data_IF_840854526885
#
_entry.id   IF_840854526885
#
_cell.length_a   1.000
_cell.length_b   1.000
_cell.length_c   1.000
_cell.angle_alpha   90.00
_cell.angle_beta   90.00
_cell.angle_gamma   90.00
#
_symmetry.space_group_name_H-M   'P 1'
#
loop_
_entity.id
_entity.type
_entity.pdbx_description
1 polymer ?
#
# COMPACT_ATOMS: atom_id res chain seq x y z
N UNK A 1 -2.62 -46.64 -21.70
CA UNK A 1 -2.53 -44.76 -20.36
C UNK A 1 -3.78 -44.40 -21.42
N UNK A 2 -4.33 -44.89 -20.40
CA UNK A 2 -6.16 -43.58 -20.78
C UNK A 2 -5.71 -42.25 -20.31
N UNK A 3 -6.07 -41.33 -20.64
CA UNK A 3 -5.72 -39.45 -20.50
C UNK A 3 -7.12 -39.35 -20.38
N UNK A 4 -7.91 -39.76 -18.90
CA UNK A 4 -9.66 -39.61 -18.62
C UNK A 4 -9.41 -38.00 -18.63
N UNK A 5 -9.70 -37.39 -19.92
CA UNK A 5 -10.16 -35.60 -20.33
C UNK A 5 -11.41 -35.55 -18.95
N UNK A 6 -11.15 -34.93 -18.11
CA UNK A 6 -12.02 -34.36 -16.99
C UNK A 6 -12.74 -32.89 -17.78
N UNK A 7 -13.51 -32.80 -18.37
CA UNK A 7 -14.12 -31.18 -19.05
C UNK A 7 -14.83 -30.64 -17.68
N UNK A 8 -13.81 -30.34 -17.03
CA UNK A 8 -14.34 -29.12 -15.99
C UNK A 8 -15.23 -27.84 -16.13
N UNK A 9 -16.47 -28.83 -16.54
CA UNK A 9 -17.94 -27.78 -16.83
C UNK A 9 -17.71 -25.99 -15.98
N UNK A 10 -17.84 -26.15 -14.46
CA UNK A 10 -17.41 -25.15 -13.32
C UNK A 10 -16.12 -24.82 -12.91
N UNK A 11 -15.09 -24.12 -14.04
CA UNK A 11 -13.59 -23.76 -13.37
C UNK A 11 -13.98 -22.71 -12.13
N UNK A 12 -15.27 -22.24 -11.83
CA UNK A 12 -15.46 -20.78 -10.60
C UNK A 12 -15.38 -21.76 -9.54
N UNK A 13 -15.08 -22.73 -8.99
CA UNK A 13 -14.78 -23.60 -7.88
C UNK A 13 -12.83 -23.70 -7.58
N UNK A 14 -12.87 -23.77 -8.69
CA UNK A 14 -11.01 -23.53 -8.55
C UNK A 14 -10.51 -22.00 -8.85
N UNK A 15 -11.13 -21.46 -9.24
CA UNK A 15 -10.47 -20.02 -9.44
C UNK A 15 -10.99 -19.54 -7.93
N UNK A 16 -12.33 -19.18 -7.03
CA UNK A 16 -12.41 -19.29 -6.10
C UNK A 16 -11.23 -20.32 -4.61
N UNK A 17 -11.05 -21.35 -4.80
CA UNK A 17 -9.88 -22.04 -4.02
C UNK A 17 -8.37 -21.49 -4.55
N UNK A 18 -7.99 -21.16 -5.78
CA UNK A 18 -6.96 -20.50 -5.71
C UNK A 18 -6.76 -19.01 -5.53
N UNK A 19 -7.65 -18.00 -5.22
CA UNK A 19 -7.55 -16.89 -4.83
C UNK A 19 -7.71 -17.15 -2.87
N UNK A 20 -8.60 -17.90 -2.59
CA UNK A 20 -8.58 -18.06 -1.16
C UNK A 20 -7.32 -18.66 -0.51
N UNK A 21 -6.53 -19.51 -1.23
CA UNK A 21 -5.45 -19.74 -1.25
C UNK A 21 -4.00 -18.57 -1.22
N UNK A 22 -4.24 -17.93 -2.40
CA UNK A 22 -3.75 -16.48 -2.49
C UNK A 22 -3.95 -16.04 -0.98
N UNK A 23 -5.28 -15.46 -1.14
CA UNK A 23 -5.51 -14.92 0.54
C UNK A 23 -4.61 -15.56 1.72
N UNK A 24 -4.85 -16.48 2.11
CA UNK A 24 -4.17 -17.47 2.87
C UNK A 24 -2.77 -17.26 3.08
N UNK A 25 -2.16 -17.36 2.02
CA UNK A 25 -0.25 -17.14 1.65
C UNK A 25 -0.09 -15.60 1.81
N UNK A 26 -0.83 -14.55 1.34
CA UNK A 26 -0.27 -13.29 1.16
C UNK A 26 -1.02 -12.28 2.14
N UNK A 27 -2.14 -12.86 2.54
CA UNK A 27 -2.70 -11.60 3.67
C UNK A 27 -2.92 -11.95 4.80
N UNK A 28 -2.88 -13.06 5.68
CA UNK A 28 -2.25 -13.84 6.62
C UNK A 28 -1.05 -13.17 7.56
N UNK A 29 0.02 -13.09 6.69
CA UNK A 29 0.92 -12.94 7.32
C UNK A 29 1.19 -11.70 7.44
N UNK A 30 0.52 -10.68 7.28
CA UNK A 30 0.93 -8.94 7.27
C UNK A 30 0.41 -8.75 8.42
N UNK A 31 1.07 -7.77 8.70
CA UNK A 31 0.81 -6.61 9.96
C UNK A 31 -0.28 -6.12 9.93
N UNK A 32 -1.41 -5.83 10.92
CA UNK A 32 -2.35 -5.10 11.14
C UNK A 32 -2.60 -4.19 10.36
N UNK A 33 -1.57 -2.74 10.28
CA UNK A 33 -1.49 -1.83 9.78
C UNK A 33 -2.12 -1.82 8.25
N UNK A 34 -1.01 -3.21 7.35
CA UNK A 34 -1.49 -3.35 6.01
C UNK A 34 -2.66 -3.93 5.85
N UNK A 35 -3.25 -4.97 6.74
CA UNK A 35 -4.27 -5.80 6.58
C UNK A 35 -5.33 -5.33 6.98
N UNK A 36 -5.59 -3.99 7.31
CA UNK A 36 -6.49 -2.89 7.41
C UNK A 36 -6.78 -2.22 6.14
N UNK A 37 -5.79 -1.88 5.41
CA UNK A 37 -5.83 -1.47 4.29
C UNK A 37 -6.58 -1.91 3.30
N UNK A 38 -5.65 -3.53 3.36
CA UNK A 38 -6.36 -4.24 2.37
C UNK A 38 -7.80 -4.84 2.35
N UNK A 39 -7.99 -4.65 4.03
CA UNK A 39 -9.19 -5.64 4.03
C UNK A 39 -10.33 -3.88 3.86
N UNK A 40 -10.37 -2.65 3.95
CA UNK A 40 -10.84 -1.33 2.94
C UNK A 40 -10.93 -1.83 1.69
N UNK A 41 -9.90 -2.44 1.05
CA UNK A 41 -10.57 -2.35 -0.13
C UNK A 41 -11.31 -3.66 -0.71
N UNK A 42 -10.80 -4.62 -0.18
CA UNK A 42 -11.38 -6.39 -0.47
C UNK A 42 -11.65 -6.66 1.25
N UNK A 43 -13.07 -7.19 1.17
CA UNK A 43 -13.38 -7.51 2.40
C UNK A 43 -12.96 -9.15 3.14
N UNK A 44 -12.74 -10.33 1.67
CA UNK A 44 -12.42 -10.72 1.48
C UNK A 44 -12.17 -11.17 0.09
N UNK A 45 -11.81 -12.72 -0.13
CA UNK A 45 -11.11 -13.30 -1.05
C UNK A 45 -12.10 -13.73 -2.54
N UNK A 46 -13.55 -13.51 -1.74
CA UNK A 46 -14.53 -13.33 -3.08
C UNK A 46 -14.81 -12.27 -4.20
N UNK A 47 -14.61 -10.90 -2.94
CA UNK A 47 -14.19 -9.52 -3.21
C UNK A 47 -12.96 -9.39 -4.62
N UNK A 48 -11.78 -9.92 -3.41
CA UNK A 48 -10.42 -9.87 -4.80
C UNK A 48 -11.09 -10.72 -5.97
N UNK A 49 -11.38 -11.90 -6.14
CA UNK A 49 -11.59 -12.56 -7.08
C UNK A 49 -12.68 -11.90 -8.11
N UNK A 50 -13.83 -11.60 -7.27
CA UNK A 50 -14.99 -10.32 -8.28
C UNK A 50 -13.67 -8.84 -9.19
N UNK A 51 -12.74 -8.19 -8.94
CA UNK A 51 -11.87 -7.68 -9.69
C UNK A 51 -11.02 -8.21 -10.14
N UNK A 52 -10.60 -9.65 -10.18
CA UNK A 52 -9.65 -10.52 -10.92
C UNK A 52 -10.22 -11.05 -11.94
N UNK A 53 -11.87 -11.23 -11.82
CA UNK A 53 -12.57 -12.02 -13.12
C UNK A 53 -12.66 -11.32 -14.27
N UNK A 54 -12.58 -9.87 -14.31
CA UNK A 54 -12.34 -9.30 -15.71
C UNK A 54 -10.55 -9.38 -16.44
N UNK A 55 -9.88 -9.93 -15.36
CA UNK A 55 -7.91 -10.40 -15.90
C UNK A 55 -8.22 -11.78 -16.16
N UNK A 56 -8.57 -12.32 -15.47
CA UNK A 56 -8.46 -14.16 -15.61
C UNK A 56 -8.84 -14.72 -16.99
N UNK A 57 -10.09 -13.77 -17.53
CA UNK A 57 -10.95 -13.50 -18.82
C UNK A 57 -9.99 -13.56 -20.01
N UNK A 58 -9.55 -12.37 -19.78
CA UNK A 58 -8.90 -11.88 -20.58
C UNK A 58 -7.17 -11.46 -20.81
N UNK A 59 -6.76 -10.31 -21.58
CA UNK A 59 -5.21 -10.25 -21.63
C UNK A 59 -4.59 -9.76 -20.04
N UNK A 60 -3.62 -10.11 -19.84
CA UNK A 60 -3.21 -9.53 -18.46
C UNK A 60 -2.66 -8.36 -18.93
N UNK A 61 -3.21 -7.30 -17.89
CA UNK A 61 -2.95 -5.87 -17.82
C UNK A 61 -1.82 -5.75 -17.66
N UNK A 62 -0.66 -4.86 -18.65
CA UNK A 62 0.53 -4.52 -18.36
C UNK A 62 0.31 -3.27 -17.28
N UNK A 63 1.02 -3.68 -15.83
CA UNK A 63 1.42 -2.93 -15.20
C UNK A 63 2.23 -1.89 -15.70
N UNK A 64 2.14 -0.39 -15.32
CA UNK A 64 3.34 0.64 -15.88
C UNK A 64 4.60 1.21 -14.66
N UNK A 65 4.15 -0.15 -13.67
CA UNK A 65 5.72 0.07 -12.56
C UNK A 65 4.99 -1.54 -11.70
N UNK A 66 5.69 -2.61 -12.61
CA UNK A 66 5.73 -3.53 -11.80
C UNK A 66 6.36 -4.00 -10.92
N UNK A 67 5.73 -4.47 -9.91
CA UNK A 67 6.80 -4.91 -8.42
C UNK A 67 7.72 -5.74 -8.70
N UNK A 68 9.18 -5.65 -8.03
CA UNK A 68 10.06 -6.79 -8.18
C UNK A 68 9.25 -8.18 -7.84
N UNK A 69 9.42 -9.51 -9.06
CA UNK A 69 8.84 -10.33 -8.95
C UNK A 69 9.30 -11.43 -7.51
N UNK A 70 10.01 -10.91 -6.80
CA UNK A 70 10.08 -11.88 -5.59
C UNK A 70 9.42 -10.43 -4.31
N UNK A 71 9.24 -9.07 -4.74
CA UNK A 71 8.88 -8.07 -3.67
C UNK A 71 6.99 -8.56 -2.70
N UNK A 72 7.61 -8.79 -1.61
CA UNK A 72 6.32 -9.12 -0.77
C UNK A 72 5.62 -7.73 -0.99
N UNK A 73 4.00 -7.46 -0.11
CA UNK A 73 3.56 -6.73 -0.22
C UNK A 73 4.18 -6.12 1.09
N UNK A 74 4.59 -6.66 1.66
CA UNK A 74 4.76 -5.87 3.41
C UNK A 74 6.38 -5.54 2.91
N UNK A 75 7.61 -6.06 2.13
CA UNK A 75 8.53 -5.43 2.17
C UNK A 75 8.35 -3.92 1.18
N UNK A 76 7.59 -4.15 0.34
CA UNK A 76 7.21 -3.07 -0.71
C UNK A 76 6.86 -1.44 0.61
N UNK A 77 5.61 -2.10 1.47
CA UNK A 77 5.24 -1.34 2.42
C UNK A 77 6.12 -0.53 2.88
N UNK A 78 7.31 -1.30 3.47
CA UNK A 78 8.22 -1.01 4.27
C UNK A 78 9.23 -0.10 3.84
N UNK A 79 9.61 -0.17 2.63
CA UNK A 79 10.52 0.96 1.38
C UNK A 79 9.73 1.97 1.44
N UNK A 80 8.03 1.70 1.38
CA UNK A 80 7.93 2.87 1.52
C UNK A 80 7.73 3.91 2.34
N UNK A 81 7.55 3.46 3.30
CA UNK A 81 7.42 4.01 5.09
C UNK A 81 8.85 4.61 5.54
N UNK A 82 9.64 3.60 5.29
CA UNK A 82 11.51 4.15 5.36
C UNK A 82 11.79 5.42 4.34
N UNK A 83 11.24 5.85 3.20
CA UNK A 83 11.03 7.18 2.69
C UNK A 83 10.62 7.90 2.88
N UNK A 84 9.41 7.90 3.68
CA UNK A 84 8.84 8.84 4.03
C UNK A 84 9.13 9.34 5.14
N UNK A 85 9.61 8.48 5.89
CA UNK A 85 9.91 8.92 7.48
C UNK A 85 11.47 9.70 6.79
N UNK A 86 12.52 9.60 6.03
CA UNK A 86 13.70 10.04 5.76
C UNK A 86 13.28 11.36 4.84
N UNK A 87 12.22 11.43 4.67
CA UNK A 87 11.36 12.98 4.16
C UNK A 87 10.96 13.79 5.65
N UNK A 88 10.52 13.30 6.10
CA UNK A 88 10.25 13.27 7.43
C UNK A 88 11.00 14.00 8.26
N UNK A 89 12.38 13.20 8.25
CA UNK A 89 13.46 13.65 9.07
C UNK A 89 14.42 14.89 8.69
N UNK A 90 14.50 15.16 7.84
CA UNK A 90 15.13 16.13 6.51
C UNK A 90 14.35 17.43 6.69
N UNK A 91 12.93 17.01 6.69
CA UNK A 91 11.58 17.97 6.88
C UNK A 91 12.68 18.70 8.27
N UNK A 92 12.61 17.77 9.42
CA UNK A 92 12.79 18.36 10.79
C UNK A 92 13.71 19.22 10.75
N UNK A 93 15.00 18.24 10.18
CA UNK A 93 16.57 18.97 10.57
C UNK A 93 16.42 20.56 9.62
N UNK A 94 15.55 20.43 8.54
CA UNK A 94 15.55 21.76 8.22
C UNK A 94 14.50 22.85 8.69
N UNK A 95 13.35 22.45 9.43
CA UNK A 95 12.81 23.33 10.21
C UNK A 95 13.79 24.26 11.00
N UNK A 96 14.74 23.80 11.93
CA UNK A 96 14.92 24.60 12.64
C UNK A 96 15.77 25.68 11.53
N UNK A 97 16.82 25.39 10.74
CA UNK A 97 17.24 26.89 9.59
C UNK A 97 15.94 27.71 9.25
N UNK A 98 14.43 27.17 8.89
CA UNK A 98 13.71 27.89 8.19
C UNK A 98 12.98 28.69 9.74
N UNK A 99 12.83 28.27 10.54
CA UNK A 99 12.58 29.23 11.71
C UNK A 99 13.81 30.00 11.63
N UNK A 100 15.06 29.88 11.81
CA UNK A 100 15.88 30.55 12.11
C UNK A 100 15.90 31.87 11.16
N UNK A 101 15.79 31.55 9.68
CA UNK A 101 15.75 32.34 8.20
C UNK A 101 13.87 33.38 8.74
N UNK A 102 12.90 32.86 9.68
CA UNK A 102 12.27 33.75 9.50
C UNK A 102 12.60 34.49 10.87
N UNK A 103 13.03 34.62 11.76
CA UNK A 103 13.44 34.88 13.14
C UNK A 103 14.37 36.13 12.40
N UNK A 104 14.24 36.98 11.62
CA UNK A 104 15.21 37.79 11.03
C UNK A 104 14.47 39.39 12.00
N UNK A 105 15.33 40.13 12.43
CA UNK A 105 15.00 40.96 14.13
C UNK A 105 14.44 42.16 13.48
N UNK A 106 14.48 42.21 11.82
CA UNK A 106 13.96 43.90 11.21
C UNK A 106 11.98 43.48 10.87
N UNK A 107 11.50 43.05 11.54
CA UNK A 107 9.95 42.97 10.91
C UNK A 107 9.24 42.44 12.09
N UNK A 108 9.68 42.70 13.37
CA UNK A 108 9.11 42.87 14.97
C UNK A 108 7.60 43.71 14.93
N UNK A 109 7.34 43.86 13.97
CA UNK A 109 6.36 44.90 14.17
C UNK A 109 4.58 44.24 13.52
N UNK A 110 4.19 43.11 13.61
CA UNK A 110 2.94 42.50 13.03
C UNK A 110 2.89 41.20 13.25
N UNK A 111 1.90 40.63 14.01
CA UNK A 111 1.44 39.47 14.57
C UNK A 111 1.05 38.85 13.41
N UNK A 112 1.58 37.58 13.25
CA UNK A 112 1.11 36.68 11.88
C UNK A 112 1.93 35.50 11.66
N UNK A 113 1.83 34.14 12.58
CA UNK A 113 1.95 32.84 12.30
C UNK A 113 1.71 32.42 13.59
N UNK A 114 0.81 31.85 14.05
CA UNK A 114 0.14 31.05 14.95
C UNK A 114 0.88 29.55 14.66
N UNK A 115 1.98 29.10 15.14
CA UNK A 115 2.27 28.04 14.75
C UNK A 115 1.50 26.64 14.69
N UNK A 116 1.71 26.30 13.14
CA UNK A 116 0.59 25.03 12.78
C UNK A 116 1.61 24.01 13.38
N UNK A 117 1.14 23.66 15.10
CA UNK A 117 1.77 22.86 15.52
C UNK A 117 1.77 21.23 14.92
N UNK A 118 3.50 20.84 14.30
CA UNK A 118 3.42 19.73 13.71
C UNK A 118 3.15 18.79 14.52
N UNK A 119 1.79 18.60 15.38
CA UNK A 119 1.07 17.74 15.92
C UNK A 119 1.00 16.44 15.70
N UNK A 120 0.46 16.99 14.21
CA UNK A 120 0.04 15.80 13.65
C UNK A 120 0.72 14.86 12.69
N UNK A 121 1.88 14.63 12.75
CA UNK A 121 3.23 13.82 12.21
C UNK A 121 3.29 12.87 13.21
N UNK A 122 2.53 12.41 14.47
CA UNK A 122 2.62 11.06 14.92
C UNK A 122 0.87 10.32 14.94
N UNK A 123 1.40 9.50 13.80
CA UNK A 123 0.95 8.29 14.23
C UNK A 123 1.81 7.32 12.90
#
# INVERSE_FOLDING_TARGET
MLFEQQLIEDESRLRYQACADFWRRHCYPLTRDIAAVIHDVWKGPRDLLKSLDRWLQGEAPQLKSPPAPNETLAERHQQIIARIDSLKQQWREQVGEIEACWKIPALTGGSLIAATRASGWRK
#
